data_IF_727775302347
#
_entry.id   IF_727775302347
#
_cell.length_a   1.000
_cell.length_b   1.000
_cell.length_c   1.000
_cell.angle_alpha   90.00
_cell.angle_beta   90.00
_cell.angle_gamma   90.00
#
_symmetry.space_group_name_H-M   'P 1'
#
loop_
_entity.id
_entity.type
_entity.pdbx_description
1 polymer ?
#
# COMPACT_ATOMS: atom_id res chain seq x y z
N UNK A 1 4.35 33.78 -10.49
CA UNK A 1 3.72 32.28 -10.61
C UNK A 1 4.23 31.71 -12.12
N UNK A 2 5.50 31.83 -12.08
CA UNK A 2 5.90 30.66 -13.46
C UNK A 2 6.86 29.39 -12.61
N UNK A 3 6.86 29.32 -11.51
CA UNK A 3 7.59 27.60 -10.59
C UNK A 3 6.71 27.09 -10.97
N UNK A 4 5.51 27.13 -10.74
CA UNK A 4 4.83 26.02 -11.22
C UNK A 4 4.53 24.67 -12.28
N UNK A 5 5.54 25.31 -13.36
CA UNK A 5 5.07 24.70 -14.84
C UNK A 5 6.11 24.19 -14.84
N UNK A 6 7.17 24.63 -14.46
CA UNK A 6 9.04 23.97 -14.01
C UNK A 6 8.61 22.98 -13.24
N UNK A 7 8.27 22.44 -12.13
CA UNK A 7 7.89 21.52 -11.36
C UNK A 7 7.24 20.57 -12.00
N UNK A 8 6.29 20.94 -12.15
CA UNK A 8 5.25 19.19 -12.70
C UNK A 8 5.98 18.77 -13.84
N UNK A 9 6.55 19.56 -15.02
CA UNK A 9 7.56 19.45 -16.29
C UNK A 9 8.25 18.32 -15.41
N UNK A 10 9.40 18.32 -14.38
CA UNK A 10 10.47 17.75 -14.08
C UNK A 10 9.62 16.63 -13.30
N UNK A 11 8.68 16.59 -12.63
CA UNK A 11 8.13 15.32 -12.27
C UNK A 11 7.29 14.65 -12.64
N UNK A 12 7.14 14.86 -14.37
CA UNK A 12 6.68 14.16 -15.00
C UNK A 12 8.26 13.09 -15.91
N UNK A 13 8.61 13.97 -15.99
CA UNK A 13 10.21 13.23 -16.37
C UNK A 13 10.73 12.30 -16.10
N UNK A 14 10.69 12.54 -14.50
CA UNK A 14 11.28 11.78 -13.26
C UNK A 14 10.01 10.41 -13.36
N UNK A 15 9.05 10.67 -12.78
CA UNK A 15 7.77 9.61 -12.99
C UNK A 15 7.81 8.71 -14.60
N UNK A 16 7.90 9.42 -15.46
CA UNK A 16 8.33 8.72 -16.71
C UNK A 16 9.57 7.93 -16.82
N UNK A 17 10.84 8.13 -15.98
CA UNK A 17 12.12 7.23 -15.98
C UNK A 17 11.61 6.06 -15.11
N UNK A 18 10.82 6.11 -14.04
CA UNK A 18 10.95 5.26 -12.93
C UNK A 18 9.48 4.30 -14.02
N UNK A 19 8.75 4.90 -14.34
CA UNK A 19 7.98 4.36 -15.24
C UNK A 19 8.38 3.08 -16.38
N UNK A 20 9.51 3.72 -17.10
CA UNK A 20 10.04 3.10 -18.40
C UNK A 20 10.92 2.27 -17.45
N UNK A 21 11.49 2.18 -16.50
CA UNK A 21 12.98 1.58 -16.15
C UNK A 21 12.06 0.32 -14.23
N UNK A 22 11.00 0.27 -14.27
CA UNK A 22 11.02 -0.16 -13.12
C UNK A 22 8.75 -0.60 -12.77
N UNK A 23 8.05 -0.15 -13.50
CA UNK A 23 6.28 -0.28 -13.60
C UNK A 23 6.17 -1.61 -14.00
N UNK A 24 7.35 -1.85 -15.18
CA UNK A 24 7.17 -3.24 -15.75
C UNK A 24 8.06 -4.33 -15.17
N UNK A 25 8.48 -4.29 -13.94
CA UNK A 25 9.52 -5.08 -13.34
C UNK A 25 8.86 -6.76 -13.77
N UNK A 26 9.48 -7.62 -14.42
CA UNK A 26 8.94 -9.17 -14.79
C UNK A 26 8.54 -9.70 -13.65
N UNK A 27 9.03 -9.19 -12.28
CA UNK A 27 8.52 -9.76 -11.23
C UNK A 27 7.08 -9.59 -10.63
N UNK A 28 6.70 -8.09 -10.66
CA UNK A 28 5.15 -7.62 -10.65
C UNK A 28 4.62 -7.99 -11.61
N UNK A 29 5.01 -7.92 -12.96
CA UNK A 29 3.82 -8.84 -13.85
C UNK A 29 3.59 -10.48 -13.77
N UNK A 30 4.96 -11.01 -13.38
CA UNK A 30 4.67 -12.63 -12.97
C UNK A 30 3.67 -12.69 -11.79
N UNK A 31 4.02 -11.55 -10.44
CA UNK A 31 3.09 -11.76 -9.63
C UNK A 31 1.63 -11.33 -10.05
N UNK A 32 1.53 -10.47 -10.77
CA UNK A 32 -0.18 -9.80 -11.19
C UNK A 32 -0.89 -11.04 -11.79
N UNK A 33 0.07 -11.90 -12.41
CA UNK A 33 -0.43 -13.40 -13.38
C UNK A 33 -0.83 -14.25 -12.62
N UNK A 34 0.23 -14.63 -11.20
CA UNK A 34 -0.23 -15.50 -10.10
C UNK A 34 -1.22 -14.91 -9.54
N UNK A 35 -1.25 -13.98 -8.95
CA UNK A 35 -2.66 -13.41 -8.35
C UNK A 35 -4.13 -13.45 -9.48
N UNK A 36 -3.77 -13.47 -10.35
CA UNK A 36 -5.13 -13.57 -11.15
C UNK A 36 -5.46 -14.90 -11.30
N UNK A 37 -4.42 -15.92 -11.50
CA UNK A 37 -4.35 -17.57 -11.85
C UNK A 37 -5.17 -18.06 -10.54
N UNK A 38 -4.23 -17.59 -9.72
CA UNK A 38 -5.30 -18.12 -7.76
C UNK A 38 -6.28 -17.36 -7.44
N UNK A 39 -6.92 -16.36 -7.81
CA UNK A 39 -8.00 -15.62 -7.92
C UNK A 39 -9.29 -16.58 -8.83
N UNK A 40 -9.01 -16.71 -10.53
CA UNK A 40 -9.68 -17.70 -10.97
C UNK A 40 -9.56 -19.20 -10.49
N UNK A 41 -9.01 -19.53 -9.85
CA UNK A 41 -8.80 -21.30 -9.74
C UNK A 41 -9.64 -21.34 -8.01
N UNK A 42 -9.56 -20.17 -7.43
CA UNK A 42 -10.66 -19.74 -6.05
C UNK A 42 -11.58 -19.59 -6.35
N UNK A 43 -12.05 -18.84 -7.59
CA UNK A 43 -13.62 -18.59 -8.20
C UNK A 43 -14.15 -20.01 -8.44
N UNK A 44 -13.58 -20.38 -9.13
CA UNK A 44 -14.00 -21.51 -9.63
C UNK A 44 -13.70 -23.08 -8.96
N UNK A 45 -13.21 -22.73 -7.70
CA UNK A 45 -13.52 -24.20 -7.09
C UNK A 45 -14.12 -24.23 -5.79
N UNK A 46 -14.49 -22.88 -5.05
CA UNK A 46 -14.68 -22.61 -3.60
C UNK A 46 -16.48 -22.29 -4.22
N UNK A 47 -16.73 -22.18 -5.12
CA UNK A 47 -18.41 -21.65 -5.64
C UNK A 47 -19.02 -20.21 -5.19
N UNK A 48 -17.99 -19.41 -4.94
CA UNK A 48 -18.02 -18.03 -4.22
C UNK A 48 -18.02 -17.49 -3.24
N UNK A 49 -17.84 -18.68 -2.03
CA UNK A 49 -16.90 -18.31 -1.18
C UNK A 49 -15.76 -17.76 -0.28
N UNK A 50 -16.10 -16.32 -1.00
CA UNK A 50 -14.48 -15.59 -0.95
C UNK A 50 -14.30 -15.23 0.10
N UNK A 51 -15.24 -14.86 1.05
CA UNK A 51 -14.44 -14.44 2.91
C UNK A 51 -13.78 -14.96 2.91
N UNK A 52 -14.45 -16.79 3.02
CA UNK A 52 -13.41 -17.63 3.74
C UNK A 52 -12.53 -17.78 3.30
N UNK A 53 -12.11 -17.82 1.46
CA UNK A 53 -10.84 -18.50 0.76
C UNK A 53 -10.09 -17.32 0.83
N UNK A 54 -10.74 -16.19 0.36
CA UNK A 54 -10.60 -15.38 -1.02
C UNK A 54 -9.67 -14.60 -0.34
N UNK A 55 -10.56 -13.62 0.81
CA UNK A 55 -9.77 -12.41 1.90
C UNK A 55 -8.02 -13.06 2.53
N UNK A 56 -8.09 -14.06 3.48
CA UNK A 56 -6.62 -14.26 3.74
C UNK A 56 -5.36 -14.26 2.63
N UNK A 57 -5.80 -15.29 1.70
CA UNK A 57 -5.31 -15.39 0.61
C UNK A 57 -4.63 -13.55 -0.04
N UNK A 58 -5.64 -12.90 -0.08
CA UNK A 58 -5.31 -11.54 -0.67
C UNK A 58 -4.73 -10.83 0.53
N UNK A 59 -5.19 -10.85 1.63
CA UNK A 59 -4.44 -10.09 2.65
C UNK A 59 -3.03 -10.56 3.14
N UNK A 60 -2.77 -11.51 3.45
CA UNK A 60 -1.62 -12.20 4.31
C UNK A 60 -0.78 -12.76 3.30
N UNK A 61 -1.05 -12.93 2.07
CA UNK A 61 0.06 -13.50 1.03
C UNK A 61 0.11 -12.24 -0.22
N UNK A 62 -0.58 -12.48 -0.97
CA UNK A 62 -0.74 -12.01 -2.49
C UNK A 62 -0.62 -10.26 -2.61
N UNK A 63 -1.13 -10.07 -2.24
CA UNK A 63 -0.79 -8.22 -1.66
C UNK A 63 -0.09 -7.87 -0.82
N UNK A 64 0.66 -7.89 0.13
CA UNK A 64 1.80 -7.79 0.57
C UNK A 64 3.21 -8.10 0.05
N UNK A 65 2.91 -9.30 -0.70
CA UNK A 65 4.66 -9.61 -1.05
C UNK A 65 4.15 -8.85 -2.89
N UNK A 66 3.17 -8.69 -3.84
CA UNK A 66 3.17 -7.72 -4.42
C UNK A 66 3.31 -6.44 -4.62
N UNK A 67 3.66 -5.63 -3.15
CA UNK A 67 3.92 -4.21 -2.28
C UNK A 67 5.10 -4.41 -2.03
N UNK A 68 5.31 -5.41 -1.67
CA UNK A 68 7.00 -5.33 -0.92
C UNK A 68 7.35 -6.15 -2.31
N UNK A 69 7.46 -6.63 -3.56
CA UNK A 69 8.03 -6.19 -4.99
C UNK A 69 8.51 -5.09 -5.54
N UNK A 70 6.83 -4.39 -5.10
CA UNK A 70 6.81 -3.16 -6.25
C UNK A 70 7.53 -2.01 -5.74
N UNK A 71 7.41 -1.91 -3.88
CA UNK A 71 8.02 -1.23 -3.16
C UNK A 71 9.75 -1.09 -3.07
N UNK A 72 10.32 -2.32 -2.84
CA UNK A 72 11.65 -2.20 -3.05
C UNK A 72 12.36 -2.09 -4.22
N UNK A 73 11.73 -2.70 -5.60
CA UNK A 73 12.15 -1.57 -6.74
C UNK A 73 12.47 -0.46 -6.83
N UNK A 74 11.47 0.47 -5.88
CA UNK A 74 12.12 1.81 -6.09
C UNK A 74 12.99 2.53 -4.60
N UNK A 75 13.33 1.59 -3.58
CA UNK A 75 14.27 1.72 -2.74
C UNK A 75 15.50 1.62 -2.97
N UNK A 76 15.70 2.44 -3.80
CA UNK A 76 17.37 2.27 -4.46
C UNK A 76 18.42 1.97 -3.23
N UNK A 77 19.14 1.88 -3.34
CA UNK A 77 20.38 2.06 -2.34
C UNK A 77 21.12 3.25 -2.24
N UNK A 78 21.64 3.59 -1.47
CA UNK A 78 22.24 5.09 -0.77
C UNK A 78 22.88 5.68 -2.62
N UNK A 79 23.74 5.11 -3.10
CA UNK A 79 24.46 5.54 -3.68
C UNK A 79 23.41 5.84 -5.40
N UNK A 80 22.41 5.08 -5.75
CA UNK A 80 21.03 5.16 -6.56
C UNK A 80 20.95 6.23 -6.01
N UNK A 81 20.47 6.87 -4.45
CA UNK A 81 19.30 7.68 -4.48
C UNK A 81 20.55 9.26 -4.61
N UNK A 82 22.05 9.12 -4.30
CA UNK A 82 22.37 10.18 -4.21
C UNK A 82 22.63 10.39 -5.92
N UNK A 83 22.86 9.65 -6.63
CA UNK A 83 22.84 9.39 -8.52
C UNK A 83 21.73 10.53 -8.89
N UNK A 84 20.29 9.60 -8.24
CA UNK A 84 19.01 10.49 -8.44
C UNK A 84 19.00 11.92 -8.22
N UNK A 85 19.60 12.18 -7.06
CA UNK A 85 19.65 13.79 -6.68
C UNK A 85 20.25 14.48 -7.16
N UNK A 86 21.34 14.15 -7.43
CA UNK A 86 22.36 14.54 -8.63
C UNK A 86 21.59 15.16 -10.25
N UNK A 87 21.20 14.05 -10.38
CA UNK A 87 20.65 14.10 -11.68
C UNK A 87 19.29 14.96 -11.71
N UNK A 88 18.76 14.98 -10.73
CA UNK A 88 17.26 15.87 -10.63
C UNK A 88 17.42 17.34 -10.00
N UNK A 89 18.58 17.33 -9.12
CA UNK A 89 18.70 18.48 -8.23
C UNK A 89 17.23 19.05 -7.54
N UNK A 90 16.40 17.89 -7.00
CA UNK A 90 15.25 18.49 -6.30
C UNK A 90 14.82 17.05 -5.50
N UNK A 91 14.74 17.13 -4.43
CA UNK A 91 14.43 16.16 -2.98
C UNK A 91 13.16 15.88 -3.38
N UNK A 92 12.40 17.02 -3.36
CA UNK A 92 10.70 16.86 -3.50
C UNK A 92 10.32 16.58 -4.50
N UNK A 93 10.97 16.77 -5.40
CA UNK A 93 10.41 15.93 -6.72
C UNK A 93 10.45 14.43 -7.15
N UNK A 94 11.95 13.90 -6.36
CA UNK A 94 12.03 12.88 -6.14
C UNK A 94 11.18 12.12 -5.53
N UNK A 95 10.97 12.43 -3.85
CA UNK A 95 9.94 12.24 -3.21
C UNK A 95 8.55 11.75 -4.02
N UNK A 96 8.09 12.95 -4.50
CA UNK A 96 7.06 12.82 -5.55
C UNK A 96 6.71 11.95 -6.35
N UNK A 97 8.14 11.85 -6.69
CA UNK A 97 7.50 10.68 -8.31
C UNK A 97 7.94 9.62 -8.09
N UNK A 98 8.55 9.11 -6.89
CA UNK A 98 9.04 7.79 -6.19
C UNK A 98 7.55 7.22 -5.94
N UNK A 99 6.75 7.97 -4.70
CA UNK A 99 4.73 8.10 -4.58
C UNK A 99 4.35 8.01 -5.67
N UNK A 100 4.71 8.60 -6.12
CA UNK A 100 3.72 8.64 -7.73
C UNK A 100 3.94 7.60 -8.50
N UNK A 101 4.65 6.70 -8.99
CA UNK A 101 5.91 5.98 -9.91
C UNK A 101 4.98 4.38 -8.42
N UNK A 102 4.78 4.96 -7.46
CA UNK A 102 4.78 3.35 -6.71
C UNK A 102 2.64 3.13 -6.55
N UNK A 103 2.19 4.31 -6.55
CA UNK A 103 0.81 4.79 -7.10
C UNK A 103 0.17 3.75 -8.19
N UNK A 104 0.88 4.27 -9.33
CA UNK A 104 0.72 3.93 -10.65
C UNK A 104 1.20 2.57 -10.73
N UNK A 105 1.80 2.21 -9.69
CA UNK A 105 2.59 0.33 -10.01
C UNK A 105 1.11 -0.04 -9.56
N UNK A 106 0.16 0.38 -8.40
CA UNK A 106 -0.62 -0.74 -7.73
C UNK A 106 -1.85 -0.66 -9.08
N UNK A 107 -1.90 0.32 -10.21
CA UNK A 107 -2.99 0.40 -10.72
C UNK A 107 -3.86 -1.01 -11.62
N UNK A 108 -2.41 -1.88 -12.23
CA UNK A 108 -2.89 -2.78 -12.62
C UNK A 108 -3.19 -3.84 -11.54
N UNK A 109 -3.22 -4.22 -10.38
CA UNK A 109 -3.30 -5.01 -9.26
C UNK A 109 -5.00 -4.39 -9.14
N UNK A 110 -5.20 -3.20 -8.70
CA UNK A 110 -6.51 -2.40 -8.42
C UNK A 110 -7.66 -3.11 -9.51
N UNK A 111 -7.04 -3.33 -10.86
CA UNK A 111 -7.96 -3.54 -12.25
C UNK A 111 -8.38 -4.72 -12.16
N UNK A 112 -7.05 -5.76 -11.82
CA UNK A 112 -7.49 -7.38 -11.37
C UNK A 112 -8.22 -7.25 -10.23
N UNK A 113 -8.40 -6.91 -9.16
CA UNK A 113 -8.81 -7.03 -7.73
C UNK A 113 -10.52 -6.31 -7.86
N UNK A 114 -10.35 -5.14 -8.53
CA UNK A 114 -12.23 -4.91 -9.52
C UNK A 114 -12.72 -5.44 -9.84
N UNK A 115 -11.76 -6.50 -11.42
CA UNK A 115 -12.48 -7.30 -12.16
C UNK A 115 -13.00 -8.40 -11.23
N UNK A 116 -12.22 -9.31 -10.40
CA UNK A 116 -12.38 -10.02 -9.49
C UNK A 116 -13.94 -9.74 -8.81
N UNK A 117 -13.60 -9.07 -7.89
CA UNK A 117 -15.12 -8.33 -6.99
C UNK A 117 -15.64 -8.17 -7.72
N UNK A 118 -15.97 -7.87 -9.18
CA UNK A 118 -17.08 -7.48 -9.91
C UNK A 118 -17.44 -8.92 -10.66
N UNK A 119 -16.57 -10.08 -11.09
CA UNK A 119 -16.96 -10.78 -11.70
C UNK A 119 -17.79 -11.97 -10.46
N UNK A 120 -17.50 -11.97 -9.19
CA UNK A 120 -17.98 -12.79 -8.09
C UNK A 120 -19.46 -12.11 -7.68
N UNK A 121 -19.62 -10.96 -7.81
CA UNK A 121 -20.89 -10.33 -7.32
C UNK A 121 -20.06 -9.89 -5.87
N UNK A 122 -18.76 -9.85 -5.21
CA UNK A 122 -18.18 -9.25 -3.68
C UNK A 122 -18.29 -7.76 -4.19
N UNK A 123 -19.42 -7.41 -4.38
CA UNK A 123 -19.06 -5.46 -4.58
C UNK A 123 -19.18 -5.12 -2.92
N UNK A 124 -19.26 -5.47 -1.48
CA UNK A 124 -19.16 -5.21 -0.81
C UNK A 124 -17.36 -5.06 -0.33
N UNK A 125 -16.89 -6.25 -0.60
CA UNK A 125 -15.19 -6.02 -0.80
C UNK A 125 -14.83 -4.73 -1.29
N UNK A 126 -15.45 -4.03 -2.18
CA UNK A 126 -14.64 -3.00 -3.14
C UNK A 126 -14.11 -1.99 -2.26
N UNK A 127 -14.86 -1.31 -1.11
CA UNK A 127 -14.36 -0.42 -0.13
C UNK A 127 -13.60 -0.79 0.67
N UNK A 128 -13.09 -2.07 1.21
CA UNK A 128 -11.83 -2.21 2.09
C UNK A 128 -10.94 -2.43 1.00
N UNK A 129 -11.06 -2.72 -0.34
CA UNK A 129 -9.95 -3.04 -1.06
C UNK A 129 -9.23 -1.92 -1.30
N UNK A 130 -9.68 -0.49 -1.84
CA UNK A 130 -9.28 0.95 -1.77
C UNK A 130 -9.23 1.21 -0.55
N UNK A 131 -9.52 1.13 1.01
CA UNK A 131 -8.92 1.05 1.81
C UNK A 131 -7.46 0.63 2.06
N UNK A 132 -7.35 -0.67 1.30
CA UNK A 132 -5.92 -1.24 1.34
C UNK A 132 -5.00 -0.66 0.43
N UNK A 133 -5.15 -0.02 -0.46
CA UNK A 133 -4.54 0.34 -1.57
C UNK A 133 -4.08 1.51 -1.02
N UNK A 134 -4.86 2.38 -0.11
CA UNK A 134 -4.36 3.93 -0.13
C UNK A 134 -3.48 3.59 1.26
N UNK A 135 -3.72 2.72 2.32
CA UNK A 135 -3.05 2.49 3.24
C UNK A 135 -1.84 2.19 2.53
N UNK A 136 -1.74 0.94 1.90
CA UNK A 136 0.10 0.77 0.95
C UNK A 136 0.71 1.91 1.16
N UNK A 137 -0.11 2.63 -0.05
CA UNK A 137 0.43 4.22 -0.68
C UNK A 137 1.11 5.40 0.54
N UNK A 138 0.51 5.14 1.36
CA UNK A 138 0.64 5.98 3.01
C UNK A 138 1.76 5.36 3.56
N UNK A 139 1.94 4.33 3.38
CA UNK A 139 2.45 3.45 4.44
C UNK A 139 4.22 3.41 3.47
N UNK A 140 3.87 3.15 2.55
CA UNK A 140 5.18 3.33 1.45
C UNK A 140 6.02 4.93 1.72
N UNK A 141 5.76 5.99 2.11
CA UNK A 141 6.15 7.42 1.91
C UNK A 141 7.25 7.53 3.42
N UNK A 142 6.85 6.75 4.22
CA UNK A 142 7.77 6.55 5.13
C UNK A 142 9.01 5.71 4.92
N UNK A 143 8.65 4.68 4.53
CA UNK A 143 9.64 3.11 3.52
C UNK A 143 10.87 4.42 2.88
N UNK A 144 10.32 5.93 2.31
CA UNK A 144 11.30 6.16 1.46
C UNK A 144 12.30 7.04 2.27
N UNK A 145 12.00 7.27 3.35
CA UNK A 145 13.30 7.70 4.79
C UNK A 145 14.36 6.76 4.80
N UNK A 146 13.61 5.54 4.88
CA UNK A 146 15.10 4.14 5.16
C UNK A 146 15.77 4.20 3.88
N UNK A 147 17.18 5.16 4.38
CA UNK A 147 17.75 4.89 3.11
C UNK A 147 18.79 3.76 2.59
N UNK A 148 18.15 2.58 3.61
CA UNK A 148 18.75 1.27 3.74
C UNK A 148 17.65 0.26 3.00
N UNK A 149 17.82 -0.36 2.27
CA UNK A 149 16.84 -1.63 1.18
C UNK A 149 16.72 -2.30 2.16
N UNK A 150 17.93 -2.84 3.08
CA UNK A 150 17.90 -3.84 4.22
C UNK A 150 16.36 -3.40 5.13
N UNK A 151 17.01 -1.92 5.43
CA UNK A 151 15.95 -1.47 7.02
C UNK A 151 14.29 -1.39 6.42
N UNK A 152 14.67 -1.34 5.18
CA UNK A 152 13.38 -0.68 4.16
C UNK A 152 12.77 -1.83 4.02
N UNK A 153 12.98 -2.76 3.85
CA UNK A 153 12.60 -4.64 3.51
C UNK A 153 11.93 -5.06 5.38
N UNK A 154 12.90 -4.69 5.98
CA UNK A 154 11.84 -4.99 7.33
C UNK A 154 11.12 -4.56 7.86
N UNK A 155 10.94 -3.01 7.42
CA UNK A 155 9.83 -2.23 8.03
C UNK A 155 8.97 -2.42 6.48
N UNK A 156 8.81 -3.13 5.35
CA UNK A 156 7.34 -3.68 4.89
C UNK A 156 7.46 -4.70 4.70
N UNK A 157 8.06 -6.00 5.60
CA UNK A 157 7.45 -7.69 5.97
C UNK A 157 6.66 -7.32 7.32
N UNK A 158 7.51 -6.15 8.52
CA UNK A 158 6.38 -5.48 9.67
C UNK A 158 5.37 -5.45 9.09
N UNK A 159 5.23 -4.05 8.35
CA UNK A 159 3.88 -3.25 8.63
C UNK A 159 2.82 -4.01 7.51
N UNK A 160 3.73 -4.93 6.02
CA UNK A 160 2.33 -5.26 5.12
C UNK A 160 2.53 -6.69 5.60
N UNK A 161 2.84 -7.43 6.23
CA UNK A 161 2.91 -9.33 6.69
C UNK A 161 2.61 -9.19 7.98
N UNK A 162 3.33 -8.92 8.94
CA UNK A 162 3.01 -9.08 10.29
C UNK A 162 2.16 -8.49 10.81
N UNK A 163 1.94 -7.45 10.67
CA UNK A 163 0.80 -6.83 10.68
C UNK A 163 -0.87 -7.61 10.51
N UNK A 164 -0.76 -7.56 9.14
CA UNK A 164 -2.28 -7.60 9.01
C UNK A 164 -2.45 -9.63 9.37
N UNK A 165 -1.27 -9.93 9.44
CA UNK A 165 -1.35 -11.43 10.31
C UNK A 165 -1.42 -11.79 11.67
N UNK A 166 -1.39 -10.75 12.22
CA UNK A 166 -1.89 -10.64 14.14
C UNK A 166 -2.96 -9.89 14.06
N UNK A 167 -4.04 -9.47 13.14
CA UNK A 167 -4.79 -8.86 12.85
C UNK A 167 -6.51 -9.73 13.86
N UNK A 168 -6.54 -11.18 12.54
CA UNK A 168 -7.32 -12.20 12.89
C UNK A 168 -7.33 -12.45 14.47
N UNK A 169 -6.06 -12.67 14.84
CA UNK A 169 -5.79 -13.05 16.01
C UNK A 169 -6.26 -12.26 17.37
N UNK A 170 -5.84 -10.75 17.22
CA UNK A 170 -6.22 -10.05 18.37
C UNK A 170 -7.60 -9.70 18.16
N UNK A 171 -8.32 -9.28 16.71
CA UNK A 171 -9.58 -9.27 16.78
C UNK A 171 -10.46 -10.92 17.02
N UNK A 172 -9.98 -12.02 16.80
CA UNK A 172 -11.07 -13.00 17.45
C UNK A 172 -10.90 -12.85 19.23
N UNK A 173 -9.53 -12.55 19.87
CA UNK A 173 -9.44 -12.71 20.91
C UNK A 173 -10.32 -11.68 21.72
N UNK A 174 -10.06 -10.44 20.81
CA UNK A 174 -11.53 -9.29 21.76
C UNK A 174 -12.90 -9.35 21.30
N UNK A 175 -13.35 -9.82 20.26
CA UNK A 175 -14.62 -10.66 20.30
C UNK A 175 -15.47 -11.60 20.99
N UNK A 176 -14.53 -12.55 21.25
CA UNK A 176 -14.48 -13.56 22.40
C UNK A 176 -14.70 -13.28 23.85
N UNK A 177 -13.78 -11.94 23.71
CA UNK A 177 -13.72 -11.60 25.70
C UNK A 177 -14.81 -10.62 26.23
N UNK A 178 -14.79 -9.63 25.03
CA UNK A 178 -16.10 -8.32 24.99
C UNK A 178 -17.34 -8.71 24.31
N UNK A 179 -17.50 -9.09 22.70
CA UNK A 179 -18.52 -9.25 22.40
C UNK A 179 -18.55 -8.30 20.89
N UNK A 180 -17.75 -7.26 21.15
CA UNK A 180 -17.58 -6.15 20.53
C UNK A 180 -16.34 -5.52 20.29
N UNK A 181 -15.52 -4.71 19.15
CA UNK A 181 -14.42 -4.19 19.43
C UNK A 181 -14.55 -2.74 18.99
N UNK A 182 -13.84 -2.62 20.35
CA UNK A 182 -13.55 -0.57 20.37
C UNK A 182 -13.29 0.02 19.46
N UNK A 183 -13.93 1.45 19.55
CA UNK A 183 -13.61 2.66 18.13
C UNK A 183 -12.20 2.47 17.90
N UNK A 184 -11.29 3.02 18.42
CA UNK A 184 -10.14 2.83 18.19
C UNK A 184 -8.81 1.58 17.76
N UNK A 185 -9.92 0.96 18.32
CA UNK A 185 -9.18 -0.93 17.99
C UNK A 185 -9.99 -1.24 16.20
N UNK A 186 -10.79 -0.78 16.13
CA UNK A 186 -11.48 -0.47 14.75
C UNK A 186 -10.66 0.31 13.68
N UNK A 187 -10.92 1.54 14.59
CA UNK A 187 -10.03 2.22 13.29
C UNK A 187 -8.58 1.87 12.94
N UNK A 188 -8.28 1.41 13.67
CA UNK A 188 -6.60 0.85 13.47
C UNK A 188 -6.15 -0.21 12.77
N UNK A 189 -7.20 -1.05 12.93
CA UNK A 189 -7.50 -2.62 12.14
C UNK A 189 -8.49 -2.19 10.49
N UNK A 190 -8.90 -1.10 10.83
CA UNK A 190 -9.38 -0.60 9.55
C UNK A 190 -8.24 -0.17 8.63
N UNK A 191 -7.21 0.54 9.49
CA UNK A 191 -6.58 0.94 8.47
C UNK A 191 -4.92 0.04 8.74
N UNK A 192 -5.38 -0.92 9.01
CA UNK A 192 -4.12 -1.95 8.83
C UNK A 192 -4.19 -3.15 8.49
N UNK A 193 -5.49 -3.93 8.62
CA UNK A 193 -6.08 -4.80 8.09
C UNK A 193 -7.51 -4.53 7.61
N UNK A 194 -8.09 -4.16 6.32
CA UNK A 194 -9.22 -3.99 6.36
C UNK A 194 -9.66 -4.89 5.63
N UNK A 195 -9.58 -5.88 4.84
CA UNK A 195 -10.26 -7.08 4.45
C UNK A 195 -10.32 -7.66 5.44
N UNK A 196 -9.94 -8.17 6.03
CA UNK A 196 -10.23 -9.12 7.56
C UNK A 196 -11.33 -7.94 8.29
N UNK A 197 -11.22 -7.15 8.55
CA UNK A 197 -12.46 -6.15 8.91
C UNK A 197 -14.11 -6.79 8.65
N UNK A 198 -14.26 -7.13 7.13
CA UNK A 198 -14.99 -7.77 6.70
C UNK A 198 -15.95 -8.40 7.46
N UNK A 199 -14.84 -9.86 7.81
CA UNK A 199 -15.41 -10.66 8.88
C UNK A 199 -15.80 -10.33 10.40
N UNK A 200 -15.37 -9.38 10.70
CA UNK A 200 -15.53 -8.40 11.83
C UNK A 200 -16.83 -7.39 11.85
N UNK A 201 -17.46 -6.92 10.94
CA UNK A 201 -18.18 -6.08 10.36
C UNK A 201 -19.11 -5.61 11.73
N UNK A 202 -20.10 -7.05 11.78
CA UNK A 202 -21.00 -6.99 13.15
C UNK A 202 -20.98 -6.73 14.39
N UNK A 203 -19.45 -6.78 14.44
CA UNK A 203 -18.85 -6.56 16.13
C UNK A 203 -18.40 -5.43 16.00
N UNK A 204 -18.23 -4.23 14.99
CA UNK A 204 -17.97 -3.21 15.06
C UNK A 204 -19.05 -1.97 15.00
N UNK A 205 -18.58 -0.73 16.21
CA UNK A 205 -19.35 0.35 16.08
C UNK A 205 -18.96 1.42 15.62
N UNK A 206 -17.92 1.53 14.45
CA UNK A 206 -17.10 2.25 13.70
C UNK A 206 -17.87 1.89 12.13
N UNK A 207 -19.03 2.14 11.10
CA UNK A 207 -18.85 2.07 10.06
C UNK A 207 -17.99 2.43 9.20
N UNK A 208 -17.82 1.57 8.20
CA UNK A 208 -16.53 2.03 6.61
C UNK A 208 -17.17 2.96 6.14
N UNK A 209 -17.47 3.50 5.73
CA UNK A 209 -17.47 5.01 5.59
C UNK A 209 -16.66 6.36 6.52
N UNK A 210 -16.63 5.93 7.92
CA UNK A 210 -16.41 6.40 8.51
C UNK A 210 -14.70 6.10 9.09
N UNK A 211 -14.63 5.13 9.01
CA UNK A 211 -13.37 4.20 9.09
C UNK A 211 -12.42 5.00 7.41
N UNK A 212 -12.89 4.60 6.01
CA UNK A 212 -12.61 5.41 4.99
C UNK A 212 -12.13 6.97 5.33
N UNK A 213 -12.87 8.07 5.88
CA UNK A 213 -12.65 9.00 5.85
C UNK A 213 -11.67 9.30 7.24
N UNK A 214 -11.39 8.90 8.49
CA UNK A 214 -10.07 8.40 9.22
C UNK A 214 -9.06 8.32 8.24
N UNK A 215 -9.50 7.01 8.02
CA UNK A 215 -7.98 6.25 7.05
C UNK A 215 -7.49 7.50 5.81
N UNK A 216 -8.25 8.08 5.36
CA UNK A 216 -7.65 8.74 3.94
C UNK A 216 -7.09 10.08 5.23
N UNK A 217 -7.72 10.68 6.15
CA UNK A 217 -7.04 11.97 6.95
C UNK A 217 -5.61 10.86 7.63
N UNK A 218 -5.91 10.06 7.94
CA UNK A 218 -4.13 9.29 8.48
C UNK A 218 -2.97 9.63 7.67
N UNK A 219 -3.89 8.68 6.59
CA UNK A 219 -2.77 8.78 5.37
C UNK A 219 -2.13 9.87 4.48
N UNK A 220 -3.09 10.96 4.97
CA UNK A 220 -2.47 12.06 3.95
C UNK A 220 -1.82 12.86 5.12
N UNK A 221 -1.89 12.87 7.15
CA UNK A 221 -0.62 12.95 7.70
C UNK A 221 0.19 12.18 7.70
N UNK A 222 0.65 11.12 7.36
CA UNK A 222 1.79 10.12 6.90
C UNK A 222 2.58 10.54 5.80
N UNK A 223 1.90 11.01 4.42
CA UNK A 223 2.48 11.01 3.58
C UNK A 223 3.47 12.18 4.24
N UNK A 224 2.23 13.68 4.11
CA UNK A 224 3.07 15.41 4.33
C UNK A 224 4.12 14.99 5.22
N UNK A 225 3.97 14.54 6.29
CA UNK A 225 5.53 14.13 7.52
C UNK A 225 6.11 13.65 6.93
N UNK A 226 6.29 12.52 6.44
CA UNK A 226 7.08 11.75 5.15
C UNK A 226 7.41 12.88 4.49
N UNK A 227 7.14 13.53 4.14
CA UNK A 227 7.76 14.65 2.84
C UNK A 227 8.53 15.79 3.38
N UNK A 228 7.77 15.91 4.76
CA UNK A 228 8.25 16.95 5.84
C UNK A 228 10.12 16.34 6.00
N UNK A 229 10.13 14.79 6.58
CA UNK A 229 11.39 14.53 6.91
C UNK A 229 12.33 14.18 5.75
N UNK A 230 11.82 13.83 4.96
CA UNK A 230 12.37 13.82 3.50
C UNK A 230 13.24 15.01 3.12
N UNK A 231 12.73 15.97 2.92
CA UNK A 231 13.04 17.12 2.80
C UNK A 231 14.20 17.87 3.88
N UNK A 232 14.17 17.24 5.10
CA UNK A 232 15.35 17.87 6.20
C UNK A 232 16.43 16.72 6.43
N UNK A 233 16.48 15.57 5.48
CA UNK A 233 17.39 15.02 5.22
C UNK A 233 18.48 15.41 3.81
N UNK A 234 17.60 16.28 3.06
CA UNK A 234 18.95 17.18 2.37
C UNK A 234 20.12 18.11 3.11
N UNK A 235 19.68 18.23 4.23
CA UNK A 235 20.46 19.33 4.63
C UNK A 235 21.52 18.49 5.43
N UNK A 236 21.19 17.39 5.90
CA UNK A 236 22.62 16.16 6.63
C UNK A 236 23.25 15.91 5.98
N UNK A 237 23.29 15.56 4.10
CA UNK A 237 23.96 15.12 3.52
C UNK A 237 25.37 16.09 3.07
N UNK A 238 25.07 17.27 3.45
CA UNK A 238 26.42 18.39 3.17
C UNK A 238 27.47 18.41 4.16
N UNK A 239 27.38 17.76 5.09
CA UNK A 239 28.33 18.00 6.39
C UNK A 239 28.90 16.43 6.60
#
# INVERSE_FOLDING_TARGET
>A
MYMLGGNVKKVKYIVKWYLKSGLFHPLSLALIAVIALSLHSILSTYEGDMERSMVPLLEYLLLPVYVLAAGLHMIGSPLVVVFEVNMFKDWRSLFAAKLASFTLSLAPLAAVLLLVAYASGGDYLVGYLLLRLLTYISLFAPALLLRDQRAALLYFVAVFMLVPIAAPIVLTNEVSARGTIDAPLALFFYFTSPLTMVRYEGHVDVSLPTACTAALFASALIVIASAKVFEHLEYGLEH
#
